data_IF_592713042988
#
_entry.id   IF_592713042988
#
_cell.length_a   1.000
_cell.length_b   1.000
_cell.length_c   1.000
_cell.angle_alpha   90.00
_cell.angle_beta   90.00
_cell.angle_gamma   90.00
#
_symmetry.space_group_name_H-M   'P 1'
#
loop_
_entity.id
_entity.type
_entity.pdbx_description
1 polymer ?
#
# COMPACT_ATOMS: atom_id res chain seq x y z
N UNK A 1 -4.64 -9.38 14.36
CA UNK A 1 -5.63 -8.17 13.21
C UNK A 1 -4.39 -6.96 13.67
N UNK A 2 -3.73 -6.08 14.99
CA UNK A 2 -2.78 -5.19 14.63
C UNK A 2 -1.61 -5.35 13.67
N UNK A 3 -1.31 -6.33 13.49
CA UNK A 3 -0.20 -6.91 12.72
C UNK A 3 -0.72 -6.69 11.49
N UNK A 4 -1.83 -6.78 11.00
CA UNK A 4 -2.31 -7.35 9.03
C UNK A 4 -2.55 -5.59 9.36
N UNK A 5 -3.14 -4.62 10.19
CA UNK A 5 -3.27 -3.50 10.27
C UNK A 5 -1.90 -2.58 9.98
N UNK A 6 -0.98 -3.16 10.76
CA UNK A 6 0.13 -2.52 10.48
C UNK A 6 1.02 -2.64 8.77
N UNK A 7 0.88 -3.62 8.44
CA UNK A 7 1.07 -4.33 7.11
C UNK A 7 0.32 -3.87 6.09
N UNK A 8 -0.90 -3.53 6.62
CA UNK A 8 -1.97 -2.81 5.07
C UNK A 8 -0.99 -1.38 5.12
N UNK A 9 -1.01 -0.44 6.52
CA UNK A 9 -0.84 0.88 6.36
C UNK A 9 0.48 1.52 5.79
N UNK A 10 1.80 0.13 5.99
CA UNK A 10 2.61 0.77 5.42
C UNK A 10 2.70 0.26 3.93
N UNK A 11 2.58 -1.19 3.45
CA UNK A 11 2.29 -1.44 1.91
C UNK A 11 1.07 -0.58 1.35
N UNK A 12 0.13 0.00 1.87
CA UNK A 12 -0.07 1.16 1.05
C UNK A 12 0.43 2.56 0.98
N UNK A 13 0.95 2.65 1.80
CA UNK A 13 2.19 4.05 1.95
C UNK A 13 2.80 3.55 1.06
N UNK A 14 3.86 2.66 1.03
CA UNK A 14 5.06 2.49 -0.51
C UNK A 14 4.54 1.89 -1.59
N UNK A 15 3.03 1.67 -2.14
CA UNK A 15 2.40 1.57 -3.39
C UNK A 15 2.03 2.85 -3.63
N UNK A 16 1.53 4.04 -2.72
CA UNK A 16 0.92 4.90 -3.16
C UNK A 16 2.06 5.82 -2.89
N UNK A 17 3.03 6.03 -2.73
CA UNK A 17 4.51 6.90 -2.48
C UNK A 17 5.35 6.76 -4.08
N UNK A 18 5.28 5.03 -4.15
CA UNK A 18 6.18 4.31 -5.33
C UNK A 18 6.57 5.93 -6.63
N UNK A 19 5.14 6.21 -7.01
CA UNK A 19 5.29 7.43 -8.01
C UNK A 19 6.13 8.32 -7.82
N UNK A 20 5.90 9.40 -6.55
CA UNK A 20 6.60 10.60 -6.13
C UNK A 20 8.07 10.62 -5.48
N UNK A 21 8.40 8.96 -5.50
CA UNK A 21 9.68 8.65 -5.21
C UNK A 21 10.62 8.36 -5.78
N UNK A 22 10.08 7.73 -7.41
CA UNK A 22 10.32 7.81 -8.56
C UNK A 22 10.61 8.69 -8.99
N UNK A 23 9.95 10.09 -9.13
CA UNK A 23 10.25 10.88 -9.48
C UNK A 23 11.04 11.85 -8.75
N UNK A 24 10.93 11.97 -7.90
CA UNK A 24 12.14 12.53 -6.84
C UNK A 24 13.51 11.56 -6.91
N UNK A 25 13.54 10.91 -7.53
CA UNK A 25 15.15 9.81 -7.69
C UNK A 25 15.24 9.22 -5.86
N UNK A 26 14.80 9.06 -5.35
CA UNK A 26 14.71 8.46 -3.88
C UNK A 26 14.57 6.93 -3.74
N UNK A 27 15.71 6.34 -3.50
CA UNK A 27 16.86 5.20 -4.23
C UNK A 27 16.60 4.14 -2.78
N UNK A 28 16.69 4.79 -0.80
CA UNK A 28 16.24 4.21 -0.23
C UNK A 28 14.78 3.85 0.48
N UNK A 29 13.91 3.35 -0.39
CA UNK A 29 12.42 3.29 -0.01
C UNK A 29 12.14 1.11 -0.38
N UNK A 30 10.98 1.20 0.65
CA UNK A 30 10.65 -0.22 0.49
C UNK A 30 10.98 -0.81 -1.33
N UNK A 31 10.29 -0.15 -2.20
CA UNK A 31 10.13 -0.88 -3.54
C UNK A 31 11.41 -0.90 -4.57
N UNK A 32 12.22 -0.14 -3.64
CA UNK A 32 13.60 -0.46 -4.30
C UNK A 32 14.91 -1.56 -3.65
N UNK A 33 14.31 -1.10 -2.39
CA UNK A 33 15.48 -1.99 -1.52
C UNK A 33 14.77 -3.59 -1.82
N UNK A 34 13.59 -3.91 -1.79
CA UNK A 34 13.12 -4.99 -2.32
C UNK A 34 13.60 -5.77 -3.41
N UNK A 35 13.65 -5.07 -4.58
CA UNK A 35 14.25 -5.13 -5.57
C UNK A 35 15.47 -5.19 -5.41
N UNK A 36 16.17 -4.68 -4.83
CA UNK A 36 17.54 -5.11 -4.65
C UNK A 36 17.97 -6.46 -3.95
N UNK A 37 17.70 -6.98 -2.90
CA UNK A 37 17.22 -7.64 -1.85
C UNK A 37 17.07 -9.50 -2.29
N UNK A 38 16.47 -9.08 -3.70
CA UNK A 38 15.58 -10.23 -4.48
C UNK A 38 16.04 -10.48 -5.53
N UNK A 39 17.15 -9.43 -6.61
CA UNK A 39 17.68 -9.55 -7.59
C UNK A 39 16.37 -9.12 -9.10
N UNK A 40 15.28 -8.73 -8.60
CA UNK A 40 14.20 -8.31 -9.54
C UNK A 40 14.57 -6.55 -9.98
N UNK A 41 13.84 -6.74 -10.66
CA UNK A 41 13.60 -4.88 -10.87
C UNK A 41 12.70 -4.20 -10.10
N UNK A 42 12.67 -2.89 -10.05
CA UNK A 42 11.69 -2.21 -9.47
C UNK A 42 10.14 -2.50 -9.49
N UNK A 43 9.79 -2.38 -10.67
CA UNK A 43 8.74 -2.99 -11.71
C UNK A 43 8.00 -4.14 -10.98
N UNK A 44 8.85 -5.14 -11.02
CA UNK A 44 8.28 -6.63 -10.85
C UNK A 44 8.53 -6.77 -9.32
N UNK A 45 8.91 -5.70 -8.31
CA UNK A 45 9.03 -5.68 -7.05
C UNK A 45 7.50 -4.94 -6.22
N UNK A 46 7.38 -3.91 -7.70
CA UNK A 46 5.87 -3.28 -7.50
C UNK A 46 4.97 -3.93 -7.50
N UNK A 47 5.19 -4.57 -8.46
CA UNK A 47 3.73 -5.97 -8.73
C UNK A 47 3.96 -6.64 -7.70
N UNK A 48 5.02 -7.19 -7.41
CA UNK A 48 4.62 -8.32 -6.18
C UNK A 48 4.09 -7.35 -4.60
N UNK A 49 4.29 -6.41 -4.78
CA UNK A 49 3.91 -5.72 -3.80
C UNK A 49 2.62 -5.41 -3.51
N UNK A 50 1.64 -4.98 -4.47
CA UNK A 50 0.82 -4.96 -5.02
C UNK A 50 -0.33 -6.43 -5.03
N UNK A 51 0.31 -7.32 -5.48
CA UNK A 51 0.11 -8.57 -4.65
C UNK A 51 -0.50 -8.52 -3.33
N UNK A 52 0.97 -8.68 -2.51
CA UNK A 52 1.32 -8.87 -1.18
C UNK A 52 0.11 -7.95 -0.34
N UNK A 53 0.16 -6.73 -0.63
CA UNK A 53 -1.08 -5.94 -0.35
C UNK A 53 -2.42 -6.02 -0.38
N UNK A 54 -2.93 -6.40 -1.48
CA UNK A 54 -4.09 -7.00 -1.92
C UNK A 54 -4.51 -8.31 -0.86
N UNK A 55 -3.73 -9.22 -1.49
CA UNK A 55 -3.45 -9.74 -0.25
C UNK A 55 -4.08 -9.90 1.34
N UNK A 56 -3.41 -9.48 1.84
CA UNK A 56 -3.84 -8.43 3.26
C UNK A 56 -4.55 -8.51 3.60
N UNK A 57 -5.12 -7.06 2.98
CA UNK A 57 -6.40 -6.26 2.72
C UNK A 57 -7.38 -7.52 2.77
N UNK A 58 -7.55 -8.49 1.62
CA UNK A 58 -8.69 -9.71 1.97
C UNK A 58 -8.44 -10.82 3.34
N UNK A 59 -7.33 -10.70 3.36
CA UNK A 59 -7.34 -11.39 4.84
C UNK A 59 -7.83 -10.32 6.12
N UNK A 60 -7.90 -9.12 6.08
CA UNK A 60 -8.17 -8.72 6.72
C UNK A 60 -9.83 -8.62 6.89
N UNK A 61 -10.12 -8.25 5.62
CA UNK A 61 -11.51 -8.33 5.35
C UNK A 61 -12.33 -9.39 5.60
N UNK A 62 -11.68 -10.69 5.50
CA UNK A 62 -12.28 -11.78 5.98
C UNK A 62 -12.08 -12.37 7.57
N UNK A 63 -11.24 -11.80 8.16
CA UNK A 63 -11.02 -11.75 9.65
C UNK A 63 -12.27 -10.29 10.04
N UNK A 64 -12.58 -9.40 9.66
CA UNK A 64 -13.52 -8.57 9.85
C UNK A 64 -15.13 -8.84 9.86
N UNK A 65 -15.05 -9.91 8.78
CA UNK A 65 -16.58 -10.61 8.75
C UNK A 65 -16.83 -11.12 10.00
N UNK A 66 -16.27 -11.91 11.27
CA UNK A 66 -16.27 -11.81 12.12
C UNK A 66 -17.47 -11.41 13.08
N UNK A 67 -17.16 -10.07 13.01
CA UNK A 67 -18.05 -8.55 13.92
C UNK A 67 -18.22 -7.32 12.48
N UNK A 68 -19.79 -7.40 12.63
CA UNK A 68 -19.88 -6.49 11.80
C UNK A 68 -19.44 -4.59 12.06
N UNK A 69 -19.34 -4.59 13.43
CA UNK A 69 -18.21 -3.21 13.43
C UNK A 69 -16.76 -3.13 13.28
N UNK A 70 -16.28 -4.35 13.01
CA UNK A 70 -14.97 -4.07 12.71
C UNK A 70 -14.78 -5.07 11.01
N UNK A 71 -15.56 -5.23 10.48
CA UNK A 71 -15.44 -4.99 9.14
C UNK A 71 -15.96 -3.56 8.51
N UNK A 72 -16.84 -3.00 9.26
CA UNK A 72 -16.99 -1.52 9.15
C UNK A 72 -15.19 -0.49 9.01
N UNK A 73 -14.94 -1.05 10.16
CA UNK A 73 -13.82 -0.33 10.67
C UNK A 73 -12.51 -0.38 9.50
N UNK A 74 -12.83 -2.06 9.31
CA UNK A 74 -11.78 -2.18 8.03
C UNK A 74 -12.00 -1.54 6.45
N UNK A 75 -13.16 -1.04 6.12
CA UNK A 75 -13.11 -0.72 5.24
C UNK A 75 -12.84 0.40 5.27
N UNK A 76 -13.56 1.02 5.84
CA UNK A 76 -13.69 2.67 6.40
C UNK A 76 -11.79 3.15 5.87
N UNK A 77 -11.18 2.52 7.05
CA UNK A 77 -9.50 2.38 6.98
C UNK A 77 -9.25 2.45 5.55
N UNK A 78 -9.26 1.31 4.60
CA UNK A 78 -8.59 0.84 3.74
C UNK A 78 -8.95 1.92 2.46
N UNK A 79 -10.56 2.55 2.43
CA UNK A 79 -10.72 3.49 2.11
C UNK A 79 -10.20 4.90 1.92
N UNK A 80 -10.60 5.31 3.33
CA UNK A 80 -9.97 6.40 3.76
C UNK A 80 -8.75 6.65 3.35
N UNK A 81 -7.73 5.81 3.84
CA UNK A 81 -6.45 5.64 3.63
C UNK A 81 -5.96 5.94 2.01
N UNK A 82 -6.55 4.89 1.07
CA UNK A 82 -6.05 5.26 -0.28
C UNK A 82 -6.49 6.58 -0.56
N UNK A 83 -7.95 6.93 -0.26
CA UNK A 83 -8.44 8.29 -0.50
C UNK A 83 -7.63 9.59 -0.42
N UNK A 84 -7.05 9.38 1.07
CA UNK A 84 -6.21 10.38 1.06
C UNK A 84 -4.83 10.69 0.49
N UNK A 85 -3.82 9.35 0.01
CA UNK A 85 -3.31 9.12 -1.07
C UNK A 85 -3.55 9.87 -2.38
N UNK A 86 -4.33 9.62 -2.81
CA UNK A 86 -5.16 9.82 -3.96
C UNK A 86 -5.60 11.66 -4.03
N UNK A 87 -5.72 12.12 -2.85
CA UNK A 87 -6.02 13.90 -2.65
C UNK A 87 -5.07 14.83 -1.71
N UNK A 88 -4.07 14.30 -1.79
CA UNK A 88 -3.18 15.06 -1.50
C UNK A 88 -1.85 15.13 -2.39
N UNK A 89 -1.42 16.16 -2.73
CA UNK A 89 -0.49 16.52 -3.67
C UNK A 89 0.95 16.41 -3.23
N UNK A 90 1.19 15.89 -1.88
CA UNK A 90 2.52 14.79 -1.95
C UNK A 90 2.85 13.96 -2.61
N UNK A 91 1.29 13.25 -2.76
CA UNK A 91 1.72 11.97 -3.58
C UNK A 91 1.61 11.89 -5.33
N UNK A 92 1.57 13.33 -5.78
CA UNK A 92 1.30 13.81 -7.45
C UNK A 92 0.78 12.33 -7.87
N UNK A 93 -0.23 12.18 -7.73
CA UNK A 93 -1.31 11.89 -8.15
C UNK A 93 -2.29 12.04 -9.23
N UNK A 94 -2.33 13.50 -9.32
CA UNK A 94 -2.51 14.57 -10.49
C UNK A 94 -2.15 14.46 -11.68
N UNK A 95 -0.50 13.88 -11.63
CA UNK A 95 -0.05 13.48 -12.81
C UNK A 95 -0.12 12.14 -13.34
N UNK A 96 -0.96 11.36 -12.48
CA UNK A 96 -1.24 10.02 -13.49
C UNK A 96 -2.47 9.68 -13.78
N UNK A 97 -3.67 10.62 -13.21
CA UNK A 97 -4.89 10.63 -13.85
C UNK A 97 -5.54 11.58 -14.67
#
# INVERSE_FOLDING_TARGET
MILYLTWVFNWINDLMSSYKEMVNMENLNFITNSARCKGLTQVESLKSSVMNTSDVIRRLRTLGKAHSGLQRLVEAFVFGYVTYHLTQTRYRMEDLI
#
